data_IF_268192609426
#
_entry.id   IF_268192609426
#
_cell.length_a   1.000
_cell.length_b   1.000
_cell.length_c   1.000
_cell.angle_alpha   90.00
_cell.angle_beta   90.00
_cell.angle_gamma   90.00
#
_symmetry.space_group_name_H-M   'P 1'
#
loop_
_entity.id
_entity.type
_entity.pdbx_description
1 polymer ?
#
# COMPACT_ATOMS: atom_id res chain seq x y z
N UNK A 1 2.03 16.26 -0.10
CA UNK A 1 0.67 16.16 1.06
C UNK A 1 -0.01 14.85 0.70
N UNK A 2 -0.24 13.82 2.20
CA UNK A 2 -0.50 12.50 1.98
C UNK A 2 -2.14 12.22 2.64
N UNK A 3 -2.91 11.93 1.77
CA UNK A 3 -4.57 11.75 2.45
C UNK A 3 -4.57 10.19 2.99
N UNK A 4 -4.44 10.50 4.04
CA UNK A 4 -4.44 9.80 5.33
C UNK A 4 -6.41 9.18 5.10
N UNK A 5 -6.14 7.62 4.81
CA UNK A 5 -7.41 7.33 4.31
C UNK A 5 -7.76 6.13 5.75
N UNK A 6 -9.15 5.85 5.42
CA UNK A 6 -9.41 4.39 6.97
C UNK A 6 -8.55 3.17 6.11
N UNK A 7 -8.54 2.10 7.16
CA UNK A 7 -7.70 0.79 7.10
C UNK A 7 -8.68 -0.02 5.74
N UNK A 8 -9.82 -0.22 5.75
CA UNK A 8 -10.77 -0.49 4.86
C UNK A 8 -10.62 0.23 3.90
N UNK A 9 -10.69 1.21 3.29
CA UNK A 9 -9.81 1.95 1.93
C UNK A 9 -8.52 1.73 1.82
N UNK A 10 -7.58 1.73 2.70
CA UNK A 10 -6.19 1.38 2.85
C UNK A 10 -5.57 -0.28 1.82
N UNK A 11 -6.45 -1.00 2.66
CA UNK A 11 -6.64 -2.59 1.90
C UNK A 11 -6.94 -2.49 0.52
N UNK A 12 -7.72 -1.74 0.25
CA UNK A 12 -8.11 -1.82 -1.27
C UNK A 12 -7.17 -1.23 -2.18
N UNK A 13 -6.78 0.25 -1.68
CA UNK A 13 -5.43 0.70 -2.29
C UNK A 13 -4.33 -0.77 -2.30
N UNK A 14 -4.02 -1.50 -1.73
CA UNK A 14 -2.80 -2.19 -1.16
C UNK A 14 -3.40 -3.42 -2.59
N UNK A 15 -4.43 -4.06 -2.28
CA UNK A 15 -4.58 -4.76 -3.35
C UNK A 15 -4.36 -4.36 -4.62
N UNK A 16 -5.25 -3.56 -5.27
CA UNK A 16 -5.09 -3.03 -6.62
C UNK A 16 -3.41 -2.38 -6.94
N UNK A 17 -2.78 -1.80 -5.99
CA UNK A 17 -1.29 -1.69 -6.46
C UNK A 17 -0.50 -2.92 -6.16
N UNK A 18 -1.07 -3.70 -5.19
CA UNK A 18 -0.33 -5.46 -5.64
C UNK A 18 -0.60 -6.10 -6.52
N UNK A 19 -1.90 -6.25 -7.23
CA UNK A 19 -2.66 -7.00 -7.96
C UNK A 19 -2.16 -6.50 -9.67
N UNK A 20 -2.09 -5.03 -9.81
CA UNK A 20 -1.78 -4.12 -10.71
C UNK A 20 -0.23 -4.91 -11.30
N UNK A 21 1.07 -4.99 -10.30
CA UNK A 21 1.88 -5.56 -10.47
C UNK A 21 2.36 -6.84 -11.17
N UNK A 22 2.23 -7.18 -12.45
CA UNK A 22 2.57 -8.53 -13.02
C UNK A 22 4.39 -9.54 -12.12
N UNK A 23 3.20 -10.38 -10.98
CA UNK A 23 4.11 -11.28 -10.29
C UNK A 23 5.94 -11.11 -10.09
N UNK A 24 6.24 -9.81 -9.72
CA UNK A 24 7.23 -9.70 -9.07
C UNK A 24 6.70 -9.74 -7.66
N UNK A 25 7.74 -10.27 -6.79
CA UNK A 25 7.54 -10.21 -5.25
C UNK A 25 8.03 -8.73 -4.65
N UNK A 26 7.17 -7.52 -4.81
CA UNK A 26 7.65 -6.25 -4.63
C UNK A 26 7.65 -6.58 -3.04
N UNK A 27 8.69 -6.19 -2.85
CA UNK A 27 8.88 -6.68 -0.61
C UNK A 27 8.07 -5.36 -0.53
N UNK A 28 7.72 -5.50 1.13
CA UNK A 28 6.82 -4.56 1.74
C UNK A 28 7.27 -3.14 1.76
N UNK A 29 8.11 -2.64 1.61
CA UNK A 29 9.31 -1.61 1.55
C UNK A 29 8.49 -0.92 0.24
N UNK A 30 8.74 -1.56 -0.97
CA UNK A 30 8.50 -1.19 -1.83
C UNK A 30 6.55 -0.68 -2.32
N UNK A 31 6.16 -1.89 -1.78
CA UNK A 31 4.76 -1.56 -1.91
C UNK A 31 4.18 -0.62 -1.03
N UNK A 32 4.37 -0.25 0.68
CA UNK A 32 4.28 0.94 1.40
C UNK A 32 5.19 2.58 0.37
N UNK A 33 5.98 2.26 -0.30
CA UNK A 33 6.69 3.51 -1.01
C UNK A 33 5.69 3.81 -2.52
N UNK A 34 4.95 2.38 -2.73
CA UNK A 34 4.37 2.89 -4.06
C UNK A 34 3.00 3.60 -3.66
N UNK A 35 2.83 3.15 -2.31
CA UNK A 35 1.46 3.98 -1.60
C UNK A 35 1.52 5.18 -1.56
N UNK A 36 2.23 5.24 -0.80
CA UNK A 36 2.82 6.93 -0.50
C UNK A 36 3.14 7.96 -1.75
N UNK A 37 4.19 7.50 -2.71
CA UNK A 37 3.84 8.12 -3.83
C UNK A 37 2.49 8.33 -4.82
N UNK A 38 1.10 7.71 -4.51
CA UNK A 38 0.54 7.51 -4.75
C UNK A 38 -0.46 8.73 -4.08
N UNK A 39 0.25 8.93 -2.87
CA UNK A 39 -0.87 9.85 -2.34
C UNK A 39 -1.30 9.69 -0.84
N UNK A 40 -1.49 8.10 -0.58
CA UNK A 40 -1.91 7.87 0.64
C UNK A 40 -1.53 7.05 1.67
N UNK A 41 -1.90 7.16 3.02
CA UNK A 41 -1.34 6.84 4.23
C UNK A 41 -2.56 6.27 4.66
N UNK A 42 -2.14 5.07 5.83
CA UNK A 42 -2.55 4.82 6.83
C UNK A 42 -2.24 4.49 8.08
N UNK A 43 -1.81 4.46 9.19
CA UNK A 43 -0.82 4.35 10.65
C UNK A 43 -0.12 2.75 11.00
N UNK A 44 -0.95 2.12 10.33
CA UNK A 44 0.09 0.81 9.76
C UNK A 44 -0.07 0.95 8.78
N UNK A 45 0.03 1.33 7.42
CA UNK A 45 0.48 0.97 6.34
C UNK A 45 1.74 0.33 5.93
N UNK A 46 2.88 0.69 7.07
CA UNK A 46 4.37 -0.51 6.80
C UNK A 46 4.27 -2.13 7.05
N UNK A 47 2.94 -2.15 8.70
CA UNK A 47 2.86 -3.22 8.75
C UNK A 47 1.39 -3.76 7.80
N UNK A 48 0.53 -3.35 7.50
CA UNK A 48 0.24 -4.06 6.51
C UNK A 48 1.09 -4.79 5.01
N UNK A 49 1.83 -3.66 4.42
CA UNK A 49 2.55 -3.91 3.30
C UNK A 49 3.55 -5.32 3.96
N UNK A 50 4.00 -5.54 4.72
CA UNK A 50 4.81 -6.82 5.07
C UNK A 50 3.66 -7.88 5.36
N UNK A 51 2.47 -8.14 5.76
CA UNK A 51 1.45 -9.07 6.04
C UNK A 51 0.54 -9.46 4.19
N UNK A 52 0.89 -8.62 3.18
CA UNK A 52 0.61 -8.59 2.16
C UNK A 52 1.65 -9.54 0.75
#
# INVERSE_FOLDING_TARGET
MLLCVSEVEGRRIMDEIHGGSCGSHIGARSLAGKVMRAGFYWPSLHHDAARH
#
